data_IF_868203234235
#
_entry.id   IF_868203234235
#
_cell.length_a   1.000
_cell.length_b   1.000
_cell.length_c   1.000
_cell.angle_alpha   90.00
_cell.angle_beta   90.00
_cell.angle_gamma   90.00
#
_symmetry.space_group_name_H-M   'P 1'
#
loop_
_entity.id
_entity.type
_entity.pdbx_description
1 polymer ?
#
# COMPACT_ATOMS: atom_id res chain seq x y z
N UNK A 1 -12.11 22.13 15.61
CA UNK A 1 -10.87 22.40 15.11
C UNK A 1 -10.92 20.33 14.59
N UNK A 2 -10.56 19.87 13.66
CA UNK A 2 -9.77 18.48 13.67
C UNK A 2 -8.78 18.52 13.58
N UNK A 3 -8.20 17.33 14.23
CA UNK A 3 -6.79 16.52 14.38
C UNK A 3 -6.86 15.54 13.58
N UNK A 4 -5.55 15.67 12.44
CA UNK A 4 -5.03 14.66 11.60
C UNK A 4 -4.09 14.19 12.20
N UNK A 5 -3.29 12.81 11.91
CA UNK A 5 -2.67 12.01 12.60
C UNK A 5 -2.34 11.42 11.50
N UNK A 6 -1.05 11.54 10.87
CA UNK A 6 -0.39 11.22 9.59
C UNK A 6 0.56 9.91 10.23
N UNK A 7 0.40 8.68 9.38
CA UNK A 7 1.79 7.75 9.37
C UNK A 7 2.34 7.80 7.65
N UNK A 8 3.38 7.57 8.27
CA UNK A 8 4.14 7.52 6.58
C UNK A 8 4.02 6.38 6.57
N UNK A 9 4.01 5.73 5.27
CA UNK A 9 4.43 4.27 4.84
C UNK A 9 5.20 3.76 4.63
N UNK A 10 5.93 3.08 4.93
CA UNK A 10 6.90 2.05 4.89
C UNK A 10 6.49 0.72 4.73
N UNK A 11 6.76 -0.53 3.44
CA UNK A 11 6.40 -1.39 2.82
C UNK A 11 7.39 -2.45 3.01
N UNK A 12 6.70 -3.55 3.89
CA UNK A 12 7.37 -4.63 4.02
C UNK A 12 7.68 -5.58 3.07
N UNK A 13 8.37 -6.67 3.39
CA UNK A 13 8.24 -7.58 2.40
C UNK A 13 7.22 -8.48 1.58
N UNK A 14 6.13 -8.33 2.61
CA UNK A 14 4.89 -8.72 2.65
C UNK A 14 3.60 -8.47 1.53
N UNK A 15 4.11 -6.53 2.05
CA UNK A 15 3.13 -5.21 1.11
C UNK A 15 3.74 -5.55 -0.83
N UNK A 16 4.83 -6.34 -0.66
CA UNK A 16 5.53 -5.83 -2.33
C UNK A 16 5.44 -7.00 -2.90
N UNK A 17 4.47 -7.95 -2.66
CA UNK A 17 4.38 -9.05 -3.32
C UNK A 17 5.67 -9.90 -3.98
N UNK A 18 5.11 -10.21 -5.49
CA UNK A 18 6.15 -10.72 -6.41
C UNK A 18 7.61 -9.93 -6.21
N UNK A 19 7.38 -8.66 -6.08
CA UNK A 19 8.61 -7.36 -6.27
C UNK A 19 9.60 -8.00 -5.36
N UNK A 20 9.12 -8.52 -3.96
CA UNK A 20 9.97 -8.71 -2.70
C UNK A 20 11.02 -9.24 -3.00
N UNK A 21 11.22 -10.40 -3.81
CA UNK A 21 12.80 -11.49 -3.93
C UNK A 21 13.50 -10.38 -4.25
N UNK A 22 13.31 -9.14 -5.50
CA UNK A 22 14.15 -8.58 -6.59
C UNK A 22 14.55 -7.84 -5.67
N UNK A 23 14.01 -7.02 -4.89
CA UNK A 23 14.46 -6.09 -4.17
C UNK A 23 15.15 -6.30 -3.15
N UNK A 24 14.93 -7.65 -2.04
CA UNK A 24 16.16 -8.17 -1.27
C UNK A 24 17.02 -8.84 -1.80
N UNK A 25 17.17 -8.78 -2.72
CA UNK A 25 18.63 -9.34 -4.12
C UNK A 25 18.93 -8.47 -4.53
N UNK A 26 18.51 -7.04 -4.71
CA UNK A 26 19.09 -5.69 -4.67
C UNK A 26 19.66 -5.30 -3.49
N UNK A 27 19.21 -4.78 -2.79
CA UNK A 27 19.47 -4.76 -1.28
C UNK A 27 20.58 -4.95 -0.79
N UNK A 28 20.62 -6.35 -0.93
CA UNK A 28 21.91 -7.44 -0.49
C UNK A 28 23.34 -6.72 -1.55
N UNK A 29 23.13 -6.55 -2.58
CA UNK A 29 24.36 -7.03 -3.59
C UNK A 29 24.69 -5.48 -3.49
N UNK A 30 23.71 -4.35 -3.24
CA UNK A 30 23.97 -2.85 -2.52
C UNK A 30 24.56 -2.36 -1.70
N UNK A 31 23.91 -2.98 -1.03
CA UNK A 31 24.00 -2.63 0.60
C UNK A 31 25.23 -3.70 1.66
N UNK A 32 25.12 -4.93 1.37
CA UNK A 32 25.34 -6.11 2.20
C UNK A 32 24.43 -6.72 3.18
N UNK A 33 24.56 -7.80 3.43
CA UNK A 33 23.40 -8.23 4.16
C UNK A 33 23.52 -8.44 5.82
N UNK A 34 24.22 -7.78 6.15
CA UNK A 34 23.82 -7.07 7.39
C UNK A 34 23.36 -5.75 7.85
N UNK A 35 23.27 -4.87 6.49
CA UNK A 35 22.35 -3.47 6.95
C UNK A 35 21.22 -3.78 5.99
N UNK A 36 21.03 -5.49 5.26
CA UNK A 36 19.97 -5.37 4.65
C UNK A 36 18.95 -5.99 6.46
N UNK A 37 19.18 -6.42 6.66
CA UNK A 37 18.91 -7.27 8.11
C UNK A 37 18.63 -6.71 8.89
N UNK A 38 19.27 -5.54 9.26
CA UNK A 38 18.76 -4.19 10.44
C UNK A 38 18.29 -3.06 9.91
N UNK A 39 17.85 -3.16 8.30
CA UNK A 39 16.89 -2.18 7.37
C UNK A 39 15.87 -2.74 8.23
N UNK A 40 15.49 -4.11 7.60
CA UNK A 40 13.92 -4.93 7.65
C UNK A 40 13.92 -4.98 9.62
N UNK A 41 14.56 -5.32 10.44
CA UNK A 41 14.42 -4.72 11.89
C UNK A 41 13.66 -3.46 12.44
N UNK A 42 14.45 -2.43 11.92
CA UNK A 42 14.29 -0.72 11.73
C UNK A 42 13.08 -0.73 11.66
N UNK A 43 12.20 -1.61 10.26
CA UNK A 43 11.08 -1.12 9.30
C UNK A 43 9.82 -2.07 10.30
N UNK A 44 10.45 -3.15 10.92
CA UNK A 44 9.43 -3.71 11.97
C UNK A 44 9.62 -3.08 13.13
N UNK A 45 10.40 -2.40 13.76
CA UNK A 45 10.46 -1.59 14.82
C UNK A 45 9.63 -0.56 14.87
N UNK A 46 9.63 0.21 13.62
CA UNK A 46 8.72 1.08 13.58
C UNK A 46 7.54 0.87 13.56
N UNK A 47 6.84 0.05 12.92
CA UNK A 47 5.73 -0.69 12.73
C UNK A 47 4.82 -1.11 14.03
N UNK A 48 5.48 -1.57 15.01
CA UNK A 48 5.28 -1.65 16.13
C UNK A 48 5.51 -1.36 17.47
N UNK A 49 6.00 0.39 17.28
CA UNK A 49 5.96 1.38 17.91
C UNK A 49 4.63 1.78 17.08
N UNK A 50 4.33 2.48 15.79
CA UNK A 50 2.98 3.02 15.62
C UNK A 50 1.75 1.80 15.90
N UNK A 51 1.80 0.88 16.25
CA UNK A 51 1.01 -0.37 17.21
C UNK A 51 0.79 0.37 18.20
N UNK A 52 2.08 0.26 18.70
CA UNK A 52 1.41 0.12 20.53
C UNK A 52 1.37 2.24 20.75
N UNK A 53 1.37 2.92 19.76
CA UNK A 53 0.79 4.32 20.06
C UNK A 53 -0.62 4.04 19.78
N UNK A 54 -0.63 3.76 18.80
CA UNK A 54 -2.52 3.51 18.65
C UNK A 54 -3.34 2.26 19.99
N UNK A 55 -2.55 1.44 20.16
CA UNK A 55 -3.29 0.67 21.04
C UNK A 55 -3.32 1.66 22.56
N UNK A 56 -3.22 2.41 22.55
CA UNK A 56 -3.40 3.09 23.79
C UNK A 56 -4.45 4.23 23.24
N UNK A 57 -4.92 4.51 22.39
CA UNK A 57 -5.69 6.10 21.81
C UNK A 57 -7.42 5.41 22.04
N UNK A 58 -7.93 6.00 22.08
CA UNK A 58 -9.45 5.79 21.83
C UNK A 58 -9.84 6.49 20.61
N UNK A 59 -10.20 5.85 19.89
CA UNK A 59 -10.15 5.91 18.30
C UNK A 59 -11.66 5.77 17.91
N UNK A 60 -12.76 5.79 18.56
CA UNK A 60 -13.74 5.82 18.56
C UNK A 60 -14.87 6.69 17.60
N UNK A 61 -15.08 6.94 16.29
CA UNK A 61 -15.62 7.75 15.37
C UNK A 61 -14.26 8.51 14.32
N UNK A 62 -13.50 7.81 14.69
CA UNK A 62 -12.11 8.33 13.94
C UNK A 62 -12.16 7.60 12.51
N UNK A 63 -12.23 8.83 11.71
CA UNK A 63 -11.69 8.19 9.69
C UNK A 63 -10.62 8.18 9.43
N UNK A 64 -10.11 6.37 9.00
CA UNK A 64 -9.02 5.59 8.67
C UNK A 64 -9.09 5.90 7.15
N UNK A 65 -7.89 6.53 6.49
CA UNK A 65 -7.52 7.04 5.48
C UNK A 65 -6.25 5.66 5.17
N UNK A 66 -6.41 5.50 4.30
CA UNK A 66 -4.80 4.30 4.01
C UNK A 66 -4.71 4.71 2.18
N UNK A 67 -3.71 4.38 1.65
CA UNK A 67 -3.34 4.77 0.16
C UNK A 67 -4.10 3.58 -0.17
N UNK A 68 -3.89 3.72 -1.71
CA UNK A 68 -4.67 2.74 -1.92
C UNK A 68 -6.08 1.96 -1.67
N UNK A 69 -6.70 2.31 -1.10
CA UNK A 69 -8.14 1.69 -0.33
C UNK A 69 -9.03 1.96 -1.00
N UNK A 70 -9.62 1.12 -2.36
CA UNK A 70 -10.73 0.70 -3.17
C UNK A 70 -12.14 0.66 -2.82
N UNK A 71 -12.17 0.48 -1.48
CA UNK A 71 -13.68 0.31 -0.76
C UNK A 71 -13.73 0.74 0.58
N UNK A 72 -15.02 0.63 1.10
CA UNK A 72 -15.17 0.77 2.34
C UNK A 72 -15.94 -0.54 2.91
N UNK A 73 -16.43 -0.08 3.97
CA UNK A 73 -17.50 -1.22 4.75
C UNK A 73 -17.37 -2.86 4.73
N UNK A 74 -18.13 -3.22 4.20
CA UNK A 74 -17.86 -5.04 4.33
C UNK A 74 -16.83 -5.53 3.19
N UNK A 75 -16.74 -4.87 2.27
CA UNK A 75 -15.81 -5.23 1.35
C UNK A 75 -14.25 -4.21 1.41
N UNK A 76 -14.26 -3.18 2.36
CA UNK A 76 -13.14 -2.68 2.77
C UNK A 76 -12.64 -3.31 4.25
N UNK A 77 -13.58 -3.84 4.77
CA UNK A 77 -13.00 -4.77 5.96
C UNK A 77 -12.50 -6.23 5.24
N UNK A 78 -13.00 -6.55 4.39
CA UNK A 78 -12.23 -8.02 3.42
C UNK A 78 -11.06 -7.58 3.61
N UNK A 79 -10.83 -6.61 2.68
CA UNK A 79 -9.43 -5.98 2.14
C UNK A 79 -8.45 -6.15 3.13
N UNK A 80 -8.75 -4.66 4.31
CA UNK A 80 -8.05 -5.43 5.30
C UNK A 80 -7.93 -6.50 6.15
N UNK A 81 -8.55 -7.42 5.95
CA UNK A 81 -8.37 -8.47 6.89
C UNK A 81 -7.40 -9.73 5.91
N UNK A 82 -7.53 -9.58 4.64
CA UNK A 82 -6.90 -10.32 3.51
C UNK A 82 -5.21 -9.99 4.06
N UNK A 83 -4.78 -8.85 4.00
CA UNK A 83 -3.90 -7.90 4.54
C UNK A 83 -3.19 -8.33 5.76
N UNK A 84 -4.46 -8.06 6.51
CA UNK A 84 -3.82 -8.80 8.27
C UNK A 84 -3.10 -10.33 7.90
N UNK A 85 -3.84 -11.19 7.29
CA UNK A 85 -3.98 -12.53 6.98
C UNK A 85 -2.16 -12.88 6.40
N UNK A 86 -2.13 -11.77 5.51
CA UNK A 86 -0.57 -11.57 4.81
C UNK A 86 0.26 -11.22 5.75
N UNK A 87 0.03 -10.76 6.84
CA UNK A 87 1.09 -10.42 8.34
C UNK A 87 1.90 -8.87 7.99
N UNK A 88 0.87 -8.44 6.44
CA UNK A 88 1.09 -6.64 6.21
C UNK A 88 0.59 -5.92 8.06
N UNK A 89 1.44 -5.21 8.79
CA UNK A 89 1.52 -4.83 10.00
C UNK A 89 0.78 -2.82 9.75
N UNK A 90 0.40 -2.67 8.54
CA UNK A 90 -0.24 -1.31 8.21
C UNK A 90 -1.67 -1.68 7.86
N UNK A 91 -2.07 -3.19 7.86
CA UNK A 91 -3.49 -3.57 7.71
C UNK A 91 -3.71 -4.04 8.94
N UNK A 92 -2.66 -4.66 9.83
CA UNK A 92 -2.90 -4.65 10.95
C UNK A 92 -2.80 -4.08 11.67
N UNK A 93 -2.58 -2.46 11.99
CA UNK A 93 -3.44 -1.34 12.84
C UNK A 93 -4.09 -0.69 11.57
N UNK A 94 -5.15 -0.70 10.72
CA UNK A 94 -6.14 -0.14 10.48
C UNK A 94 -7.38 -1.08 10.64
N UNK A 95 -7.01 -2.60 10.70
CA UNK A 95 -7.87 -3.84 11.50
C UNK A 95 -8.07 -3.43 12.71
N UNK A 96 -7.28 -3.27 14.04
CA UNK A 96 -7.36 -2.77 15.06
C UNK A 96 -8.17 -1.46 15.09
N UNK A 97 -8.05 -0.38 14.71
CA UNK A 97 -8.29 0.90 14.52
C UNK A 97 -10.27 0.54 14.17
N UNK A 98 -10.33 -0.92 13.17
CA UNK A 98 -11.96 -0.23 12.88
C UNK A 98 -12.40 -1.34 14.22
N UNK A 99 -11.77 -2.08 14.91
CA UNK A 99 -12.58 -2.66 15.93
C UNK A 99 -12.13 -1.70 17.33
N UNK A 100 -11.31 -0.50 17.16
CA UNK A 100 -11.86 0.24 18.49
C UNK A 100 -12.79 1.22 17.99
N UNK A 101 -13.61 1.07 16.79
CA UNK A 101 -14.61 1.65 16.22
C UNK A 101 -14.35 3.20 15.38
N UNK A 102 -12.95 3.10 14.87
CA UNK A 102 -12.69 3.75 13.53
C UNK A 102 -13.99 3.36 12.17
N UNK A 103 -14.16 4.49 11.34
CA UNK A 103 -14.52 4.26 10.26
C UNK A 103 -13.49 4.07 9.14
N UNK A 104 -13.16 3.02 8.62
CA UNK A 104 -12.34 3.00 7.16
C UNK A 104 -13.57 3.51 6.01
N UNK A 105 -12.39 4.22 5.26
CA UNK A 105 -12.77 5.38 4.32
C UNK A 105 -12.34 4.87 3.22
N UNK A 106 -12.68 5.04 2.01
CA UNK A 106 -12.54 4.85 0.68
C UNK A 106 -11.69 6.10 0.43
N UNK A 107 -10.20 5.82 -0.44
CA UNK A 107 -9.41 6.67 -1.02
C UNK A 107 -9.40 6.77 -2.33
N UNK A 108 -9.78 5.60 -2.84
CA UNK A 108 -9.34 5.33 -4.42
C UNK A 108 -11.17 4.64 -5.46
N UNK A 109 -10.88 5.32 -6.38
CA UNK A 109 -11.78 4.28 -7.71
C UNK A 109 -11.54 2.90 -8.32
N UNK A 110 -12.33 1.68 -7.75
CA UNK A 110 -11.81 0.52 -7.93
C UNK A 110 -11.90 0.32 -9.57
N UNK A 111 -13.03 1.51 -10.21
CA UNK A 111 -12.59 0.98 -12.13
C UNK A 111 -11.22 2.26 -12.76
N UNK A 112 -11.02 3.04 -12.12
CA UNK A 112 -9.46 4.00 -11.99
C UNK A 112 -8.34 3.50 -11.84
N UNK A 113 -8.62 2.52 -10.45
CA UNK A 113 -7.14 1.55 -9.92
C UNK A 113 -6.92 0.18 -10.83
N UNK A 114 -8.65 -0.18 -11.44
CA UNK A 114 -8.35 -1.55 -12.11
C UNK A 114 -7.77 -1.35 -13.48
N UNK A 115 -8.25 0.02 -14.00
CA UNK A 115 -7.79 0.74 -15.63
C UNK A 115 -5.86 0.71 -15.61
N UNK A 116 -5.67 0.94 -14.29
CA UNK A 116 -3.69 1.84 -14.20
C UNK A 116 -3.38 0.50 -14.38
N UNK A 117 -3.92 -0.77 -13.30
CA UNK A 117 -3.31 -1.68 -13.75
C UNK A 117 -3.64 -2.71 -14.93
N UNK A 118 -4.34 -3.06 -15.54
CA UNK A 118 -4.74 -3.38 -16.20
C UNK A 118 -3.91 -3.18 -17.74
N UNK A 119 -3.37 -1.50 -17.39
CA UNK A 119 -2.73 -0.76 -18.72
C UNK A 119 -1.37 -1.07 -18.48
N UNK A 120 -0.66 -1.49 -17.41
CA UNK A 120 0.45 -1.89 -16.45
C UNK A 120 1.33 -3.38 -17.22
N UNK A 121 0.51 -4.16 -16.68
CA UNK A 121 0.16 -5.02 -17.22
C UNK A 121 0.52 -5.52 -18.90
N UNK A 122 -0.46 -4.66 -19.61
CA UNK A 122 -0.01 -4.61 -20.95
C UNK A 122 1.22 -4.00 -21.82
N UNK A 123 1.68 -3.09 -20.82
CA UNK A 123 3.31 -2.64 -20.92
C UNK A 123 3.83 -3.93 -20.13
N UNK A 124 3.93 -4.15 -19.44
CA UNK A 124 4.86 -5.77 -19.25
C UNK A 124 4.71 -6.51 -20.04
N UNK A 125 3.71 -7.11 -20.48
CA UNK A 125 3.71 -8.42 -21.26
C UNK A 125 3.67 -7.85 -23.10
N UNK A 126 3.88 -6.61 -23.19
CA UNK A 126 4.41 -6.09 -24.64
C UNK A 126 5.71 -7.23 -24.85
N UNK A 127 5.58 -7.56 -26.00
CA UNK A 127 6.49 -8.73 -26.76
C UNK A 127 7.85 -7.85 -27.53
N UNK A 128 6.91 -6.43 -28.13
CA UNK A 128 7.94 -5.90 -28.94
C UNK A 128 8.61 -4.47 -28.31
N UNK A 129 9.44 -4.03 -28.88
CA UNK A 129 10.04 -2.53 -28.51
C UNK A 129 9.01 -1.57 -28.83
N UNK A 130 8.84 -1.65 -29.97
CA UNK A 130 7.73 -0.38 -30.35
C UNK A 130 6.06 -0.77 -29.76
N UNK A 131 5.73 -1.78 -29.48
CA UNK A 131 4.41 -2.02 -28.78
C UNK A 131 4.58 -1.44 -27.14
N UNK A 132 5.83 -1.47 -26.28
CA UNK A 132 6.04 -0.95 -25.40
C UNK A 132 6.36 0.24 -25.34
N UNK A 133 6.64 1.11 -26.38
CA UNK A 133 6.54 2.58 -26.56
C UNK A 133 5.45 2.87 -26.89
N UNK A 134 4.49 2.82 -27.80
CA UNK A 134 2.91 3.15 -27.88
C UNK A 134 2.49 2.66 -26.23
N UNK A 135 2.47 1.85 -25.87
CA UNK A 135 1.86 1.54 -24.75
C UNK A 135 2.17 2.73 -23.42
N UNK A 136 3.23 2.76 -23.28
CA UNK A 136 4.13 3.93 -22.59
C UNK A 136 3.64 5.40 -22.68
N UNK A 137 3.81 5.72 -24.04
CA UNK A 137 3.36 7.34 -24.77
C UNK A 137 1.99 7.41 -24.19
N UNK A 138 0.70 6.13 -24.57
CA UNK A 138 -0.85 5.93 -24.07
C UNK A 138 -0.68 6.24 -22.37
N UNK A 139 -0.08 5.70 -21.90
CA UNK A 139 0.11 5.54 -20.49
C UNK A 139 0.48 7.15 -19.54
N UNK A 140 1.26 7.73 -20.29
CA UNK A 140 1.87 8.92 -19.87
C UNK A 140 0.65 10.21 -19.95
N UNK A 141 0.11 9.97 -21.12
CA UNK A 141 -1.39 11.23 -21.27
C UNK A 141 -2.30 11.08 -20.69
N UNK A 142 -2.47 9.46 -20.03
CA UNK A 142 -4.09 9.64 -19.60
C UNK A 142 -3.68 9.30 -18.03
N UNK A 143 -2.53 8.82 -17.44
CA UNK A 143 -2.38 9.18 -16.20
C UNK A 143 -2.57 10.80 -15.49
N UNK A 144 -2.36 11.62 -16.01
CA UNK A 144 -2.52 12.71 -15.82
C UNK A 144 -4.31 13.18 -15.74
N UNK A 145 -5.00 12.32 -16.79
CA UNK A 145 -6.36 12.41 -16.51
C UNK A 145 -6.76 11.46 -15.55
N UNK A 146 -6.13 10.31 -15.15
CA UNK A 146 -6.73 9.63 -13.96
C UNK A 146 -6.34 10.32 -12.55
N UNK A 147 -4.89 10.96 -12.86
CA UNK A 147 -4.95 11.72 -11.13
C UNK A 147 -6.23 12.87 -11.28
N UNK A 148 -6.31 13.79 -12.01
CA UNK A 148 -7.53 14.35 -11.82
C UNK A 148 -8.72 14.12 -11.64
N UNK A 149 -8.92 13.21 -12.06
CA UNK A 149 -10.38 12.19 -11.66
C UNK A 149 -10.45 11.36 -10.28
N UNK A 150 -9.21 11.44 -9.36
CA UNK A 150 -9.11 10.72 -8.25
C UNK A 150 -9.79 11.32 -6.86
#
# INVERSE_FOLDING_TARGET
MRTLLYVPIIHMDVDLGSVAMDLAKRGIRELGEDVWARHKEAVLGFWDSIIEYFDNLKVSGFKTYQDGMVADGEIGQKIVEEGLKSGSKNYEIVYKLIQKGAVLVKTEDFALVKEERDRIVKIAQAKTITEKLIAFLKSGLIKNRLLKAR
#
